data_IF_365344230627
#
_entry.id   IF_365344230627
#
_cell.length_a   1.000
_cell.length_b   1.000
_cell.length_c   1.000
_cell.angle_alpha   90.00
_cell.angle_beta   90.00
_cell.angle_gamma   90.00
#
_symmetry.space_group_name_H-M   'P 1'
#
loop_
_entity.id
_entity.type
_entity.pdbx_description
1 polymer ?
#
# COMPACT_ATOMS: atom_id res chain seq x y z
N UNK A 1 -2.32 18.91 74.76
CA UNK A 1 -1.97 17.48 74.99
C UNK A 1 -2.16 16.99 73.77
N UNK A 2 -1.27 17.10 72.48
CA UNK A 2 -1.48 16.55 71.33
C UNK A 2 -0.97 15.25 71.63
N UNK A 3 -1.63 13.55 71.74
CA UNK A 3 -1.04 12.32 71.18
C UNK A 3 -0.89 12.80 69.70
N UNK A 4 0.70 12.31 69.62
CA UNK A 4 1.10 11.87 68.50
C UNK A 4 1.00 10.45 67.87
N UNK A 5 0.20 10.82 66.41
CA UNK A 5 -0.41 9.04 66.44
C UNK A 5 0.67 8.22 66.08
N UNK A 6 0.82 6.79 66.16
CA UNK A 6 1.53 6.18 66.17
C UNK A 6 1.57 5.88 65.08
N UNK A 7 2.77 5.75 64.34
CA UNK A 7 3.10 5.41 62.65
C UNK A 7 3.42 3.96 62.48
N UNK A 8 2.03 3.23 61.86
CA UNK A 8 2.07 1.98 61.66
C UNK A 8 3.51 1.43 60.80
N UNK A 9 4.29 1.12 61.39
CA UNK A 9 5.38 0.82 60.26
C UNK A 9 5.33 -0.71 59.53
N UNK A 10 5.30 -0.68 58.26
CA UNK A 10 5.29 -1.48 57.06
C UNK A 10 6.28 -2.59 57.59
N UNK A 11 5.51 -3.96 57.21
CA UNK A 11 6.58 -5.21 57.37
C UNK A 11 7.35 -5.47 56.03
N UNK A 12 8.65 -5.87 55.94
CA UNK A 12 9.06 -6.59 54.28
C UNK A 12 8.35 -7.51 53.95
N UNK A 13 7.26 -7.98 54.90
CA UNK A 13 6.36 -9.35 53.95
C UNK A 13 5.61 -8.74 53.37
N UNK A 14 4.87 -7.29 53.84
CA UNK A 14 3.23 -6.98 53.43
C UNK A 14 4.20 -6.20 52.37
N UNK A 15 5.57 -5.62 51.93
CA UNK A 15 6.02 -5.35 50.89
C UNK A 15 6.33 -6.55 49.82
N UNK A 16 6.76 -7.11 50.23
CA UNK A 16 7.25 -8.72 49.23
C UNK A 16 5.71 -8.94 48.67
N UNK A 17 4.70 -9.36 49.29
CA UNK A 17 3.53 -9.93 48.67
C UNK A 17 2.64 -8.59 48.01
N UNK A 18 2.82 -7.42 48.15
CA UNK A 18 2.05 -6.20 47.13
C UNK A 18 2.90 -6.33 45.91
N UNK A 19 4.13 -6.18 46.00
CA UNK A 19 5.32 -6.74 44.96
C UNK A 19 4.97 -7.39 44.01
N UNK A 20 5.04 -9.30 44.51
CA UNK A 20 4.48 -10.42 44.17
C UNK A 20 3.10 -9.98 43.11
N UNK A 21 2.11 -9.71 44.17
CA UNK A 21 -0.01 -9.30 43.33
C UNK A 21 0.61 -8.21 42.09
N UNK A 22 1.34 -7.40 42.18
CA UNK A 22 1.29 -5.92 41.05
C UNK A 22 2.63 -6.70 39.90
N UNK A 23 3.11 -7.36 40.28
CA UNK A 23 4.26 -7.78 39.13
C UNK A 23 3.51 -9.14 38.10
N UNK A 24 2.92 -10.33 38.98
CA UNK A 24 1.85 -10.95 38.35
C UNK A 24 0.64 -10.41 37.56
N UNK A 25 0.20 -9.81 38.15
CA UNK A 25 -0.66 -8.71 37.30
C UNK A 25 -0.86 -7.81 36.07
N UNK A 26 0.74 -7.71 36.24
CA UNK A 26 1.94 -7.18 35.28
C UNK A 26 1.44 -7.97 34.06
N UNK A 27 2.53 -9.09 34.43
CA UNK A 27 2.92 -10.01 33.40
C UNK A 27 1.65 -10.48 32.97
N UNK A 28 0.02 -10.54 33.73
CA UNK A 28 -0.68 -11.75 32.73
C UNK A 28 -1.40 -9.80 32.21
N UNK A 29 -1.10 -8.71 32.40
CA UNK A 29 -1.73 -7.32 31.48
C UNK A 29 -0.99 -7.37 29.82
N UNK A 30 0.28 -7.51 30.48
CA UNK A 30 1.46 -7.05 29.07
C UNK A 30 1.06 -7.63 27.92
N UNK A 31 1.19 -9.14 28.22
CA UNK A 31 0.52 -9.44 26.66
C UNK A 31 -0.98 -9.48 25.41
N UNK A 32 -1.55 -9.21 27.03
CA UNK A 32 -3.46 -8.62 26.75
C UNK A 32 -3.67 -7.31 25.61
N UNK A 33 -2.32 -6.01 26.73
CA UNK A 33 -2.41 -4.99 26.02
C UNK A 33 -2.11 -4.82 24.45
N UNK A 34 -0.77 -5.62 24.38
CA UNK A 34 -0.44 -5.57 23.10
C UNK A 34 -1.55 -6.49 21.80
N UNK A 35 -1.98 -7.81 22.34
CA UNK A 35 -2.91 -8.26 21.21
C UNK A 35 -3.97 -6.95 20.97
N UNK A 36 -4.36 -6.70 21.82
CA UNK A 36 -5.71 -5.27 22.08
C UNK A 36 -5.04 -4.18 20.79
N UNK A 37 -3.59 -3.99 21.38
CA UNK A 37 -3.00 -2.78 20.19
C UNK A 37 -2.93 -3.30 18.78
N UNK A 38 -2.28 -4.26 18.60
CA UNK A 38 -2.64 -4.68 17.10
C UNK A 38 -3.74 -5.07 16.64
N UNK A 39 -4.63 -5.44 17.20
CA UNK A 39 -6.23 -5.81 17.03
C UNK A 39 -6.58 -4.45 16.54
N UNK A 40 -6.78 -3.04 17.23
CA UNK A 40 -6.72 -1.67 16.73
C UNK A 40 -6.10 -1.30 15.71
N UNK A 41 -4.87 -1.37 15.58
CA UNK A 41 -3.94 -1.21 14.62
C UNK A 41 -4.63 -1.31 13.22
N UNK A 42 -4.85 -3.09 12.94
CA UNK A 42 -5.45 -3.92 11.95
C UNK A 42 -6.88 -3.21 11.70
N UNK A 43 -8.05 -2.86 12.88
CA UNK A 43 -9.33 -2.30 12.41
C UNK A 43 -8.79 -1.22 11.87
N UNK A 44 -7.34 0.23 12.32
CA UNK A 44 -7.96 1.42 11.62
C UNK A 44 -6.83 0.82 10.05
N UNK A 45 -6.49 -0.04 9.47
CA UNK A 45 -5.56 -0.33 8.59
C UNK A 45 -7.26 -0.61 7.33
N UNK A 46 -8.03 -1.45 8.18
CA UNK A 46 -9.69 -1.82 7.64
C UNK A 46 -9.82 -0.48 7.12
N UNK A 47 -10.32 0.08 8.00
CA UNK A 47 -11.12 1.20 8.16
C UNK A 47 -10.53 2.74 7.03
N UNK A 48 -9.01 2.42 6.54
CA UNK A 48 -8.41 3.35 5.71
C UNK A 48 -8.73 2.47 4.37
N UNK A 49 -9.08 1.48 4.63
CA UNK A 49 -9.61 1.03 2.86
C UNK A 49 -11.00 1.26 2.69
N UNK A 50 -11.56 1.09 3.74
CA UNK A 50 -13.09 1.55 3.25
C UNK A 50 -13.17 2.72 3.20
N UNK A 51 -12.73 3.96 3.52
CA UNK A 51 -12.42 5.44 3.15
C UNK A 51 -11.92 5.42 1.93
N UNK A 52 -10.78 4.89 1.49
CA UNK A 52 -10.28 4.21 0.46
C UNK A 52 -11.18 4.43 -1.34
N UNK A 53 -11.81 2.88 -0.31
CA UNK A 53 -13.34 2.47 -1.54
C UNK A 53 -14.85 3.48 -1.24
N UNK A 54 -14.40 4.30 -0.47
CA UNK A 54 -15.60 5.20 -1.09
C UNK A 54 -15.44 6.41 -1.69
N UNK A 55 -13.93 6.68 -1.22
CA UNK A 55 -13.45 7.81 -2.12
C UNK A 55 -13.80 7.13 -3.76
N UNK A 56 -13.45 6.04 -4.40
CA UNK A 56 -13.54 5.44 -5.28
C UNK A 56 -14.58 5.50 -5.74
N UNK A 57 -15.38 5.00 -5.30
CA UNK A 57 -16.80 5.43 -5.33
C UNK A 57 -17.79 6.74 -5.63
N UNK A 58 -17.12 7.25 -4.77
CA UNK A 58 -17.37 8.65 -4.81
C UNK A 58 -16.60 9.59 -6.28
N UNK A 59 -15.89 8.92 -6.84
CA UNK A 59 -14.75 9.40 -8.30
C UNK A 59 -15.64 8.24 -9.23
N UNK A 60 -16.07 7.51 -8.98
CA UNK A 60 -16.65 7.01 -10.00
C UNK A 60 -18.08 7.71 -10.44
N UNK A 61 -18.70 7.99 -9.15
CA UNK A 61 -20.14 8.56 -9.83
C UNK A 61 -19.80 9.68 -10.23
N UNK A 62 -18.70 10.91 -10.25
CA UNK A 62 -18.61 11.95 -9.95
C UNK A 62 -18.11 11.94 -11.87
N UNK A 63 -17.15 10.65 -11.88
CA UNK A 63 -16.41 10.41 -13.50
C UNK A 63 -16.94 9.94 -14.13
N UNK A 64 -17.99 8.68 -13.83
CA UNK A 64 -18.46 7.59 -14.68
C UNK A 64 -17.30 6.71 -15.06
N UNK A 65 -16.32 6.96 -14.71
CA UNK A 65 -14.98 6.16 -14.69
C UNK A 65 -13.99 5.68 -13.28
N UNK A 66 -13.90 5.04 -13.01
CA UNK A 66 -12.72 4.28 -12.01
C UNK A 66 -11.50 5.39 -12.26
N UNK A 67 -10.64 5.87 -11.18
CA UNK A 67 -9.48 6.75 -11.81
C UNK A 67 -8.40 6.09 -12.68
N UNK A 68 -7.42 6.61 -13.45
CA UNK A 68 -6.24 5.94 -13.64
C UNK A 68 -5.14 5.52 -12.77
N UNK A 69 -4.45 4.15 -12.82
CA UNK A 69 -4.03 4.12 -11.95
C UNK A 69 -2.28 4.96 -11.61
N UNK A 70 -1.72 5.14 -13.12
CA UNK A 70 -1.33 6.05 -13.36
C UNK A 70 -1.58 7.14 -14.80
N UNK A 71 -1.16 8.53 -14.82
CA UNK A 71 -1.61 9.15 -15.74
C UNK A 71 -0.08 9.57 -16.24
N UNK A 72 -0.05 9.13 -17.72
CA UNK A 72 1.41 9.55 -18.57
C UNK A 72 1.36 9.20 -19.41
N UNK A 73 2.32 10.08 -20.39
CA UNK A 73 2.12 10.42 -21.86
C UNK A 73 2.39 8.78 -22.67
N UNK A 74 3.62 8.01 -22.16
CA UNK A 74 4.26 6.99 -22.98
C UNK A 74 3.58 5.67 -21.66
N UNK A 75 3.82 4.60 -22.27
CA UNK A 75 4.17 3.75 -21.51
C UNK A 75 5.30 2.18 -21.88
N UNK A 76 5.65 1.51 -21.55
CA UNK A 76 5.35 1.56 -19.82
C UNK A 76 5.72 2.44 -18.86
N UNK A 77 5.29 2.49 -18.05
CA UNK A 77 6.23 2.92 -16.72
C UNK A 77 7.37 2.76 -16.03
N UNK A 78 8.34 3.84 -16.10
CA UNK A 78 9.66 3.01 -15.55
C UNK A 78 9.53 3.52 -14.11
N UNK A 79 9.88 3.00 -13.19
CA UNK A 79 10.23 3.16 -11.46
C UNK A 79 11.13 4.33 -11.73
N UNK A 80 11.32 5.30 -12.29
CA UNK A 80 12.14 6.53 -12.07
C UNK A 80 11.26 7.56 -11.65
N UNK A 81 11.77 9.44 -11.59
CA UNK A 81 11.31 9.96 -10.81
C UNK A 81 11.42 10.76 -12.49
N UNK A 82 11.31 10.36 -13.75
CA UNK A 82 11.09 10.69 -14.92
C UNK A 82 9.83 10.34 -15.89
N UNK A 83 8.65 11.35 -15.87
CA UNK A 83 7.49 11.03 -16.64
C UNK A 83 6.52 12.34 -15.81
N UNK A 84 5.40 12.07 -16.50
CA UNK A 84 3.87 12.60 -15.84
C UNK A 84 3.82 11.97 -13.90
N UNK A 85 3.85 10.87 -14.73
CA UNK A 85 3.48 9.44 -13.84
C UNK A 85 2.33 10.12 -12.60
N UNK A 86 0.95 10.88 -12.80
CA UNK A 86 -0.02 11.08 -11.46
C UNK A 86 -0.64 10.19 -11.30
N UNK A 87 -0.69 9.85 -9.68
CA UNK A 87 -1.21 8.49 -9.36
C UNK A 87 -2.70 8.43 -9.44
N UNK A 88 -3.24 7.29 -9.34
CA UNK A 88 -4.67 7.55 -8.62
C UNK A 88 -5.01 8.02 -7.58
N UNK A 89 -4.12 8.32 -6.51
CA UNK A 89 -4.30 9.16 -5.47
C UNK A 89 -4.57 10.05 -5.24
N UNK A 90 -3.72 11.10 -6.32
CA UNK A 90 -4.18 12.44 -6.69
C UNK A 90 -5.47 12.55 -6.83
N UNK A 91 -5.67 11.84 -8.12
CA UNK A 91 -7.04 11.96 -8.29
C UNK A 91 -8.51 11.87 -7.35
N UNK A 92 -8.08 11.39 -5.89
CA UNK A 92 -9.14 10.57 -4.81
C UNK A 92 -8.73 11.65 -3.72
N UNK A 93 -7.61 12.94 -3.88
CA UNK A 93 -7.56 13.83 -2.97
C UNK A 93 -8.99 14.37 -2.46
N UNK A 94 -9.99 14.83 -3.20
CA UNK A 94 -11.15 15.70 -3.22
C UNK A 94 -12.01 15.28 -2.92
N UNK A 95 -11.65 13.55 -2.69
CA UNK A 95 -12.94 12.63 -1.89
C UNK A 95 -12.45 12.16 -0.86
N UNK A 96 -11.23 12.35 -0.68
CA UNK A 96 -10.71 11.98 1.06
C UNK A 96 -10.09 13.03 1.95
N UNK A 97 -10.78 14.46 1.60
CA UNK A 97 -10.79 15.34 2.46
C UNK A 97 -9.48 16.00 2.43
N UNK A 98 -8.66 15.96 0.92
CA UNK A 98 -7.58 16.15 0.90
C UNK A 98 -7.11 17.48 0.15
N UNK A 99 -8.83 18.16 -0.14
CA UNK A 99 -8.70 18.68 -1.35
C UNK A 99 -7.93 20.28 -1.28
N UNK A 100 -7.19 20.46 0.06
CA UNK A 100 -6.40 21.85 -0.47
C UNK A 100 -5.46 21.44 -1.11
N UNK A 101 -4.34 19.93 -0.75
CA UNK A 101 -3.39 19.45 -1.47
C UNK A 101 -3.75 19.09 -2.70
N UNK A 102 -4.73 18.89 -3.50
CA UNK A 102 -5.40 18.93 -4.66
C UNK A 102 -4.95 20.09 -5.38
N UNK A 103 -5.31 21.23 -4.67
CA UNK A 103 -5.49 22.44 -5.06
C UNK A 103 -4.19 23.23 -5.60
N UNK A 104 -2.75 22.87 -4.51
CA UNK A 104 -1.28 23.15 -5.18
C UNK A 104 -0.97 22.78 -6.26
N UNK A 105 -1.25 21.40 -6.57
CA UNK A 105 -0.77 20.56 -7.75
C UNK A 105 -1.29 21.35 -8.73
N UNK A 106 -0.27 21.55 -9.55
CA UNK A 106 0.44 22.34 -10.79
C UNK A 106 -0.20 20.77 -12.07
N UNK A 107 -1.58 20.79 -12.49
CA UNK A 107 -1.76 19.30 -13.33
C UNK A 107 -0.62 19.59 -15.03
N UNK A 108 -0.16 20.76 -15.06
CA UNK A 108 0.58 20.93 -16.42
C UNK A 108 2.25 20.44 -16.17
N UNK A 109 2.85 20.02 -14.97
CA UNK A 109 3.78 19.86 -15.23
C UNK A 109 3.69 18.40 -14.16
N UNK A 110 5.10 17.87 -14.57
CA UNK A 110 5.09 16.40 -13.73
C UNK A 110 4.83 16.26 -12.49
N UNK A 111 4.54 15.50 -11.66
CA UNK A 111 4.44 14.84 -10.11
C UNK A 111 5.62 15.55 -9.60
N UNK A 112 6.92 15.00 -10.71
CA UNK A 112 8.82 15.54 -9.50
C UNK A 112 8.92 16.93 -9.93
N UNK A 113 8.55 17.78 -10.72
CA UNK A 113 8.75 19.30 -10.71
C UNK A 113 8.93 19.47 -9.26
N UNK A 114 9.79 20.77 -9.63
CA UNK A 114 9.28 21.65 -8.40
C UNK A 114 8.39 22.49 -8.01
N UNK A 115 7.48 22.50 -8.64
CA UNK A 115 6.60 23.59 -8.45
C UNK A 115 5.23 22.36 -7.69
N UNK A 116 5.35 21.36 -8.04
CA UNK A 116 4.36 20.44 -7.14
C UNK A 116 5.20 19.20 -5.79
N UNK A 117 6.41 20.31 -5.96
CA UNK A 117 7.37 19.45 -4.62
C UNK A 117 6.63 19.43 -2.73
N UNK A 118 6.18 20.62 -2.26
CA UNK A 118 5.42 20.70 -1.10
C UNK A 118 4.26 19.82 -1.01
N UNK A 119 3.24 19.97 -2.69
CA UNK A 119 2.09 18.91 -2.22
C UNK A 119 2.79 17.38 -2.38
N UNK A 120 3.61 17.11 -3.12
CA UNK A 120 3.68 15.61 -2.54
C UNK A 120 4.38 15.16 -1.68
N UNK A 121 5.11 16.19 -0.51
CA UNK A 121 5.71 16.16 0.35
C UNK A 121 4.58 16.10 1.61
N UNK A 122 3.59 15.99 1.56
CA UNK A 122 2.51 16.31 2.64
C UNK A 122 2.21 14.92 2.83
N UNK A 123 1.98 14.64 4.13
CA UNK A 123 1.93 13.01 4.69
C UNK A 123 0.20 13.03 4.61
N UNK A 124 -0.21 12.24 3.90
CA UNK A 124 -1.73 11.46 4.37
C UNK A 124 -1.85 10.63 5.36
N UNK A 125 -2.51 10.95 6.20
CA UNK A 125 -2.69 9.79 7.23
C UNK A 125 -3.14 8.52 7.04
N UNK A 126 -4.44 9.11 6.45
CA UNK A 126 -5.06 7.91 5.83
C UNK A 126 -4.49 6.91 4.85
N UNK A 127 -3.33 7.43 4.39
CA UNK A 127 -2.66 6.40 3.02
C UNK A 127 -1.45 5.52 4.44
N UNK A 128 -1.56 5.72 5.01
CA UNK A 128 -0.43 5.24 6.21
C UNK A 128 -1.02 3.92 7.08
N UNK A 129 -0.81 2.84 6.87
CA UNK A 129 -0.60 1.58 7.87
C UNK A 129 -0.05 1.53 9.10
N UNK A 130 -0.75 2.37 10.44
CA UNK A 130 -0.48 1.87 11.84
C UNK A 130 0.93 1.34 12.31
N UNK A 131 1.22 -0.09 11.78
CA UNK A 131 1.36 -0.85 12.12
C UNK A 131 2.95 -0.87 11.02
N UNK A 132 3.14 -0.10 10.03
CA UNK A 132 4.05 0.03 9.37
C UNK A 132 5.13 0.67 10.06
N UNK A 133 6.63 0.24 10.02
CA UNK A 133 7.51 0.48 10.61
C UNK A 133 8.42 1.14 10.01
N UNK A 134 8.23 2.92 10.68
CA UNK A 134 9.27 3.57 10.07
C UNK A 134 9.48 4.13 8.75
N UNK A 135 8.78 4.05 8.35
CA UNK A 135 8.37 4.73 6.75
C UNK A 135 8.43 6.63 7.49
N UNK A 136 9.89 6.98 6.64
CA UNK A 136 9.89 8.21 7.39
C UNK A 136 8.65 9.12 6.67
N UNK A 137 7.64 10.18 7.31
CA UNK A 137 6.72 10.68 6.77
C UNK A 137 7.14 11.50 5.35
N UNK A 138 8.44 11.40 5.34
CA UNK A 138 8.68 11.59 4.15
C UNK A 138 9.72 11.47 3.94
N UNK A 139 10.14 10.52 2.68
CA UNK A 139 11.31 9.73 2.26
C UNK A 139 11.92 10.75 0.66
N UNK A 140 13.24 10.40 1.26
CA UNK A 140 14.15 11.21 -0.53
C UNK A 140 13.68 10.09 -1.72
N UNK A 141 13.34 11.13 -2.77
CA UNK A 141 13.31 10.48 -4.22
C UNK A 141 14.69 8.83 -4.53
N UNK A 142 14.52 7.96 -4.75
CA UNK A 142 15.21 6.89 -4.73
C UNK A 142 16.07 7.33 -6.38
N UNK A 143 17.05 8.16 -6.42
CA UNK A 143 18.00 7.64 -7.04
C UNK A 143 18.76 6.76 -7.62
N UNK A 144 18.92 6.61 -8.76
CA UNK A 144 20.06 5.48 -9.54
C UNK A 144 21.32 5.93 -9.67
N UNK A 145 22.51 5.19 -9.17
CA UNK A 145 23.57 5.78 -9.13
C UNK A 145 24.26 6.66 -10.36
N UNK A 146 24.63 7.94 -9.77
CA UNK A 146 25.57 8.47 -10.48
C UNK A 146 25.76 9.71 -11.75
N UNK A 147 25.18 8.76 -12.57
CA UNK A 147 25.28 9.30 -14.43
C UNK A 147 24.06 10.24 -14.94
N UNK A 148 22.92 10.23 -14.15
CA UNK A 148 22.29 10.70 -14.42
C UNK A 148 20.62 11.55 -13.73
N UNK A 149 21.48 12.24 -12.82
CA UNK A 149 20.62 12.98 -11.95
C UNK A 149 19.78 14.23 -12.43
N UNK A 150 18.56 13.50 -12.47
CA UNK A 150 17.37 14.74 -12.40
C UNK A 150 17.65 15.28 -11.36
N UNK A 151 17.26 16.76 -11.22
CA UNK A 151 17.64 17.67 -10.40
C UNK A 151 17.09 17.30 -9.27
N UNK A 152 15.61 16.60 -8.67
CA UNK A 152 15.35 16.09 -7.96
C UNK A 152 15.26 14.75 -6.85
N UNK A 153 16.77 14.41 -6.96
CA UNK A 153 17.41 13.39 -6.60
C UNK A 153 17.52 13.70 -4.47
N UNK A 154 16.92 13.28 -3.77
CA UNK A 154 16.56 13.64 -2.48
C UNK A 154 15.44 14.51 -1.61
N UNK A 155 14.45 14.55 -2.72
CA UNK A 155 13.81 15.73 -2.87
C UNK A 155 12.83 14.75 -1.65
N UNK A 156 12.08 15.32 -0.92
CA UNK A 156 10.65 14.77 0.23
C UNK A 156 9.38 14.69 -0.48
N UNK A 157 9.03 12.70 0.26
CA UNK A 157 7.77 12.41 -0.27
C UNK A 157 6.98 11.97 0.76
N UNK A 158 5.90 12.37 0.65
CA UNK A 158 5.03 11.22 1.35
C UNK A 158 4.51 10.05 1.27
N UNK A 159 4.37 8.90 1.93
CA UNK A 159 4.93 7.48 1.57
C UNK A 159 3.39 6.53 1.88
N UNK A 160 3.00 5.77 1.35
CA UNK A 160 1.39 5.45 1.05
C UNK A 160 1.79 3.93 1.41
N UNK A 161 0.88 3.28 2.41
CA UNK A 161 1.33 1.57 2.70
C UNK A 161 -0.05 1.13 2.08
N UNK A 162 -0.75 1.21 1.15
CA UNK A 162 -1.86 1.01 0.33
C UNK A 162 -1.30 1.15 -1.47
N UNK A 163 -1.57 0.18 -2.14
CA UNK A 163 -1.24 0.08 -3.83
C UNK A 163 -3.01 0.12 -4.36
N UNK A 164 -3.03 0.24 -5.88
CA UNK A 164 -3.60 -0.15 -6.51
C UNK A 164 -3.20 -1.59 -7.45
N UNK A 165 -4.51 -2.52 -8.03
CA UNK A 165 -4.63 -3.89 -8.39
C UNK A 165 -3.92 -2.95 -10.59
N UNK A 166 -3.19 -2.79 -10.76
CA UNK A 166 -2.83 -2.82 -12.42
C UNK A 166 -3.18 -4.09 -13.31
N UNK A 167 -2.46 -5.43 -12.59
CA UNK A 167 -2.93 -6.34 -13.27
C UNK A 167 -2.52 -7.54 -11.87
N UNK A 168 -3.01 -9.07 -13.19
CA UNK A 168 -2.97 -10.49 -12.03
C UNK A 168 -1.72 -11.08 -12.31
N UNK A 169 -0.23 -10.06 -13.06
CA UNK A 169 0.81 -10.96 -13.35
C UNK A 169 0.89 -11.32 -14.66
N UNK A 170 -0.66 -11.64 -15.63
CA UNK A 170 -0.19 -12.43 -16.54
C UNK A 170 0.92 -11.93 -17.46
N UNK A 171 1.33 -12.25 -18.08
CA UNK A 171 2.49 -11.19 -19.62
C UNK A 171 1.69 -11.94 -20.76
N UNK A 172 1.87 -10.98 -21.64
CA UNK A 172 0.93 -10.60 -23.19
C UNK A 172 1.48 -12.23 -23.59
N UNK A 173 0.31 -13.52 -24.26
CA UNK A 173 0.65 -14.46 -24.54
C UNK A 173 1.57 -14.06 -25.92
N UNK A 174 2.59 -14.96 -26.05
CA UNK A 174 3.38 -15.20 -27.51
C UNK A 174 2.81 -15.50 -28.27
N UNK A 175 1.43 -15.98 -28.43
CA UNK A 175 0.72 -16.61 -29.31
C UNK A 175 -0.68 -16.77 -28.32
N UNK A 176 -1.64 -17.04 -29.44
CA UNK A 176 -3.24 -17.37 -28.74
C UNK A 176 -3.16 -18.19 -27.68
N UNK A 177 -2.96 -19.39 -28.45
CA UNK A 177 -2.78 -20.78 -27.14
C UNK A 177 -1.34 -21.25 -26.44
N UNK A 178 -0.50 -19.69 -25.79
CA UNK A 178 0.42 -20.12 -25.36
C UNK A 178 0.35 -20.31 -23.87
N UNK A 179 0.72 -21.05 -22.99
CA UNK A 179 0.43 -21.51 -21.86
C UNK A 179 0.21 -19.58 -21.04
N UNK A 180 -0.73 -19.65 -20.37
CA UNK A 180 -0.53 -18.54 -19.09
C UNK A 180 0.77 -18.28 -18.43
N UNK A 181 1.61 -17.42 -18.46
CA UNK A 181 2.65 -17.25 -17.63
C UNK A 181 2.74 -16.03 -17.18
N UNK A 182 2.85 -15.81 -15.77
CA UNK A 182 2.66 -14.83 -14.62
C UNK A 182 4.14 -14.70 -14.13
N UNK A 183 4.33 -13.27 -14.24
CA UNK A 183 5.49 -12.63 -13.98
C UNK A 183 5.47 -11.38 -13.65
N UNK A 184 6.26 -10.45 -12.87
CA UNK A 184 5.96 -9.11 -12.12
C UNK A 184 6.61 -8.45 -13.74
N UNK A 185 5.79 -7.36 -13.85
CA UNK A 185 5.83 -6.93 -15.29
C UNK A 185 5.49 -5.61 -14.99
N UNK A 186 5.57 -4.27 -15.89
CA UNK A 186 5.39 -2.80 -16.05
C UNK A 186 3.91 -2.51 -15.81
N UNK A 187 3.91 -1.77 -15.55
CA UNK A 187 2.67 -0.76 -15.27
C UNK A 187 2.09 -0.49 -17.01
N UNK A 188 1.35 -0.81 -17.41
CA UNK A 188 0.92 -0.55 -19.25
C UNK A 188 -0.45 -0.13 -19.42
N UNK A 189 -0.74 0.47 -20.52
CA UNK A 189 -1.74 0.66 -21.02
C UNK A 189 -3.11 -0.59 -21.20
N UNK A 190 -2.27 -1.66 -21.38
CA UNK A 190 -2.71 -2.94 -21.59
C UNK A 190 -3.21 -3.86 -20.73
N UNK A 191 -3.54 -3.77 -19.65
CA UNK A 191 -3.27 -5.03 -18.34
C UNK A 191 -5.09 -5.20 -18.17
N UNK A 192 -5.43 -6.14 -17.26
CA UNK A 192 -6.12 -6.99 -17.01
C UNK A 192 -7.37 -6.70 -15.32
N UNK A 193 -5.97 -5.98 -14.76
CA UNK A 193 -6.21 -4.89 -13.26
C UNK A 193 -7.54 -3.82 -13.51
N UNK A 194 -7.67 -3.30 -12.41
CA UNK A 194 -8.68 -2.42 -12.60
C UNK A 194 -7.68 -0.48 -12.52
N UNK A 195 -6.57 -0.78 -11.90
CA UNK A 195 -5.75 0.29 -11.84
C UNK A 195 -4.57 0.50 -12.46
N UNK A 196 -4.40 0.75 -13.82
CA UNK A 196 -3.48 0.76 -14.87
C UNK A 196 -3.24 1.81 -15.32
N UNK A 197 -2.34 2.38 -16.48
CA UNK A 197 -1.63 3.44 -17.20
C UNK A 197 -2.97 3.78 -18.11
N UNK A 198 -3.42 4.92 -17.53
CA UNK A 198 -4.34 6.02 -18.40
C UNK A 198 -5.91 5.05 -18.46
N UNK A 199 -5.73 4.46 -17.84
CA UNK A 199 -7.20 3.35 -17.48
C UNK A 199 -8.43 4.08 -17.16
N UNK A 200 -9.60 3.81 -18.36
CA UNK A 200 -11.19 4.52 -18.03
C UNK A 200 -12.25 3.57 -17.89
N UNK A 201 -11.95 2.43 -16.47
CA UNK A 201 -12.90 1.42 -16.16
C UNK A 201 -14.15 1.90 -15.79
N UNK A 202 -15.34 1.15 -16.36
CA UNK A 202 -16.35 1.41 -15.54
C UNK A 202 -16.85 0.29 -14.95
N UNK A 203 -17.81 0.50 -14.03
CA UNK A 203 -18.13 -1.14 -13.15
C UNK A 203 -18.81 -2.32 -14.18
N UNK A 204 -19.34 -1.76 -15.31
CA UNK A 204 -19.87 -2.26 -16.31
C UNK A 204 -18.95 -3.33 -16.66
N UNK A 205 -17.29 -2.45 -16.83
CA UNK A 205 -16.16 -3.84 -17.38
C UNK A 205 -15.47 -4.65 -16.39
N UNK A 206 -16.15 -5.02 -15.35
CA UNK A 206 -15.58 -6.22 -14.38
C UNK A 206 -16.55 -7.07 -14.08
N UNK A 207 -16.38 -7.35 -15.47
CA UNK A 207 -17.36 -8.54 -15.75
C UNK A 207 -17.50 -9.99 -14.55
N UNK A 208 -16.25 -10.10 -13.70
CA UNK A 208 -16.26 -11.10 -12.77
C UNK A 208 -16.82 -10.75 -11.48
N UNK A 209 -17.46 -9.52 -11.78
CA UNK A 209 -18.21 -8.59 -10.38
C UNK A 209 -17.28 -7.76 -9.37
N UNK A 210 -17.63 -7.02 -9.14
CA UNK A 210 -16.65 -5.62 -7.98
C UNK A 210 -16.75 -6.70 -6.84
N UNK A 211 -17.47 -7.16 -6.07
CA UNK A 211 -16.98 -8.27 -5.53
C UNK A 211 -16.44 -9.34 -5.17
N UNK A 212 -16.00 -9.79 -6.14
CA UNK A 212 -14.51 -10.45 -6.59
C UNK A 212 -13.39 -10.19 -7.24
N UNK A 213 -13.03 -8.78 -7.31
CA UNK A 213 -12.48 -8.30 -8.12
C UNK A 213 -11.20 -7.15 -7.01
N UNK A 214 -10.07 -7.55 -6.45
CA UNK A 214 -9.69 -6.72 -5.75
C UNK A 214 -9.17 -5.28 -6.47
N UNK A 215 -9.24 -4.36 -5.21
CA UNK A 215 -8.74 -2.91 -6.50
C UNK A 215 -7.45 -2.02 -5.77
N UNK A 216 -7.71 -2.49 -4.36
CA UNK A 216 -6.78 -1.71 -3.70
C UNK A 216 -5.91 -3.09 -2.78
N UNK A 217 -4.84 -2.83 -2.27
CA UNK A 217 -4.44 -3.04 -0.97
C UNK A 217 -3.67 -2.94 -0.23
N UNK A 218 -2.98 -3.72 0.78
CA UNK A 218 -1.64 -3.01 1.74
C UNK A 218 -0.83 -3.73 1.26
N UNK A 219 0.17 -2.58 0.99
CA UNK A 219 2.34 -2.87 0.59
C UNK A 219 2.94 -2.54 1.77
N UNK A 220 3.83 -3.47 1.74
CA UNK A 220 5.32 -3.25 3.12
C UNK A 220 5.80 -2.20 1.72
N UNK A 221 6.15 -1.36 2.46
CA UNK A 221 6.85 -0.23 1.97
C UNK A 221 8.15 -0.92 0.74
N UNK A 222 8.01 -1.26 -0.07
CA UNK A 222 9.48 -1.45 -0.95
C UNK A 222 10.10 -0.41 -1.35
N UNK A 223 11.53 -0.40 -0.61
CA UNK A 223 12.83 0.94 -0.34
C UNK A 223 13.31 1.10 -1.91
N UNK A 224 12.83 2.61 -2.26
CA UNK A 224 12.79 3.09 -3.64
C UNK A 224 11.50 4.38 -3.75
N UNK A 225 10.54 4.49 -2.65
CA UNK A 225 9.22 4.91 -2.93
C UNK A 225 9.63 6.45 -3.76
N UNK A 226 8.49 6.38 -4.46
CA UNK A 226 8.29 7.90 -5.66
C UNK A 226 7.16 9.04 -4.22
N UNK A 227 6.93 8.10 -3.35
CA UNK A 227 5.48 8.49 -2.61
C UNK A 227 4.16 8.33 -3.33
N UNK A 228 3.32 8.73 -2.73
CA UNK A 228 2.01 8.50 -2.92
C UNK A 228 1.09 9.81 -4.24
N UNK A 229 2.03 10.17 -4.41
CA UNK A 229 1.94 11.29 -6.07
C UNK A 229 2.19 10.57 -7.03
N UNK A 230 2.71 9.89 -6.84
CA UNK A 230 3.54 9.24 -7.86
C UNK A 230 2.90 7.53 -8.46
N UNK A 231 2.37 7.49 -9.66
CA UNK A 231 1.80 6.53 -10.36
C UNK A 231 2.73 5.36 -10.67
N UNK A 232 3.57 4.52 -9.86
CA UNK A 232 4.55 3.50 -10.27
C UNK A 232 4.39 2.65 -9.20
N UNK A 233 5.33 1.90 -8.35
CA UNK A 233 6.29 1.25 -7.78
C UNK A 233 6.00 1.64 -6.54
N UNK A 234 5.45 2.94 -6.73
CA UNK A 234 4.90 3.19 -5.05
C UNK A 234 3.17 3.17 -4.67
N UNK A 235 3.02 3.11 -5.71
CA UNK A 235 0.91 2.96 -5.40
C UNK A 235 0.56 2.27 -6.47
N UNK A 236 0.97 1.34 -7.03
CA UNK A 236 0.73 -0.10 -7.49
C UNK A 236 1.55 -1.44 -7.97
N UNK A 237 0.74 -2.39 -7.76
CA UNK A 237 0.84 -3.55 -7.75
C UNK A 237 0.15 -4.72 -7.73
N UNK A 238 0.77 -5.34 -8.52
CA UNK A 238 0.03 -6.82 -9.07
C UNK A 238 -0.06 -8.18 -8.38
N UNK A 239 -0.66 -9.17 -9.07
CA UNK A 239 -0.65 -10.56 -8.54
C UNK A 239 0.27 -11.73 -8.86
N UNK A 240 0.91 -11.37 -10.03
CA UNK A 240 2.12 -12.15 -10.01
C UNK A 240 2.82 -12.67 -9.05
N UNK A 241 3.54 -11.75 -7.74
CA UNK A 241 4.01 -12.17 -6.43
C UNK A 241 3.36 -12.03 -5.48
N UNK A 242 3.24 -13.56 -4.75
CA UNK A 242 2.35 -13.42 -3.58
C UNK A 242 2.70 -12.68 -2.11
N UNK A 243 1.30 -12.39 -1.30
CA UNK A 243 1.59 -11.64 -0.41
C UNK A 243 2.99 -11.78 0.59
N UNK A 244 3.38 -10.86 1.03
CA UNK A 244 4.92 -10.71 1.90
C UNK A 244 5.67 -11.87 0.94
N UNK A 245 5.90 -11.71 -0.25
CA UNK A 245 7.03 -12.21 -1.03
C UNK A 245 7.58 -11.24 -1.67
N UNK A 246 7.11 -10.03 -1.81
CA UNK A 246 7.72 -9.27 -2.55
C UNK A 246 9.55 -9.45 -2.65
N UNK A 247 10.43 -9.38 -3.34
CA UNK A 247 11.74 -9.31 -3.16
C UNK A 247 11.82 -7.93 -2.95
N UNK A 248 12.85 -7.88 -1.78
CA UNK A 248 13.28 -6.31 -1.73
C UNK A 248 13.37 -5.61 -2.86
N UNK A 249 13.23 -4.94 -3.30
CA UNK A 249 12.95 -4.04 -5.03
C UNK A 249 14.38 -2.95 -4.29
N UNK A 250 14.70 -2.81 -3.24
CA UNK A 250 16.43 -2.49 -2.59
C UNK A 250 15.99 -3.13 -1.42
N UNK A 251 16.58 -4.31 -0.46
CA UNK A 251 17.50 -4.33 0.36
C UNK A 251 18.45 -3.55 0.56
N UNK A 252 18.52 -2.72 1.63
CA UNK A 252 19.75 -1.88 1.98
C UNK A 252 20.75 -3.25 2.18
N UNK A 253 22.02 -3.03 0.72
CA UNK A 253 22.82 -4.00 0.98
C UNK A 253 23.42 -4.00 2.59
N UNK A 254 23.52 -6.12 3.06
CA UNK A 254 24.53 -6.15 4.22
C UNK A 254 25.76 -4.85 4.04
N UNK A 255 26.00 -4.49 5.39
CA UNK A 255 26.72 -3.65 5.06
C UNK A 255 28.31 -3.66 3.88
N UNK A 256 28.82 -2.99 2.98
CA UNK A 256 29.93 -3.99 2.10
C UNK A 256 28.99 -4.80 0.74
N UNK A 257 28.03 -5.18 0.43
CA UNK A 257 27.35 -5.65 -0.80
C UNK A 257 26.98 -4.22 -1.75
N UNK A 258 27.26 -4.53 -2.69
CA UNK A 258 26.03 -3.50 -4.19
C UNK A 258 25.01 -3.93 -3.63
N UNK A 259 23.62 -2.81 -3.74
CA UNK A 259 21.93 -3.37 -4.04
C UNK A 259 21.89 -4.08 -5.16
N UNK A 260 21.48 -5.12 -5.09
CA UNK A 260 20.70 -5.61 -6.57
C UNK A 260 20.46 -4.72 -7.25
N UNK A 261 20.97 -4.96 -8.95
CA UNK A 261 20.51 -3.59 -9.52
C UNK A 261 18.37 -3.85 -9.89
N UNK A 262 18.22 -2.01 -9.49
CA UNK A 262 16.85 -2.10 -9.51
C UNK A 262 16.13 -2.25 -10.93
N UNK A 263 15.07 -3.30 -10.74
CA UNK A 263 14.25 -3.53 -12.23
C UNK A 263 13.57 -2.66 -12.35
N UNK A 264 13.67 -1.80 -13.78
CA UNK A 264 13.27 -0.72 -14.18
C UNK A 264 11.91 -0.85 -13.73
N UNK A 265 11.08 -1.71 -14.53
CA UNK A 265 9.50 -2.07 -14.70
C UNK A 265 8.88 -3.13 -14.04
N UNK A 266 9.56 -3.59 -12.59
CA UNK A 266 8.98 -4.46 -11.41
C UNK A 266 7.75 -3.55 -10.37
N UNK A 267 6.77 -3.92 -10.70
CA UNK A 267 5.83 -3.27 -10.35
C UNK A 267 5.77 -3.79 -8.32
N UNK A 268 6.16 -4.99 -8.11
CA UNK A 268 5.98 -6.20 -6.85
C UNK A 268 4.77 -6.12 -6.71
N UNK A 269 4.69 -7.57 -5.39
CA UNK A 269 3.37 -7.67 -4.78
C UNK A 269 2.77 -7.06 -4.11
N UNK A 270 2.06 -7.24 -3.17
CA UNK A 270 1.34 -6.58 -1.61
C UNK A 270 1.74 -7.75 -0.79
N UNK A 271 2.06 -6.81 0.33
CA UNK A 271 2.39 -7.22 1.23
C UNK A 271 1.47 -6.08 3.09
N UNK A 272 1.66 -7.05 4.13
CA UNK A 272 1.61 -6.28 5.06
C UNK A 272 2.15 -6.21 6.50
N UNK A 273 2.25 -5.16 6.92
CA UNK A 273 2.66 -5.03 8.55
C UNK A 273 2.22 -6.17 9.53
N UNK A 274 1.29 -6.72 9.11
CA UNK A 274 0.60 -7.50 10.21
C UNK A 274 0.73 -8.99 9.71
N UNK A 275 0.86 -9.67 10.56
CA UNK A 275 1.39 -10.92 10.82
C UNK A 275 0.35 -12.01 9.86
N UNK A 276 0.72 -12.96 8.92
CA UNK A 276 -0.16 -14.07 8.31
C UNK A 276 -1.16 -13.40 6.86
N UNK A 277 -0.92 -11.97 6.39
CA UNK A 277 -1.23 -11.81 5.21
C UNK A 277 -1.57 -10.43 5.18
N UNK A 278 -2.32 -10.01 4.50
CA UNK A 278 -2.78 -8.52 4.28
C UNK A 278 -4.30 -8.72 3.86
N UNK A 279 -4.81 -7.02 4.29
CA UNK A 279 -5.83 -6.17 3.75
C UNK A 279 -5.86 -6.02 2.55
N UNK A 280 -7.23 -6.02 2.23
CA UNK A 280 -7.76 -6.09 0.37
C UNK A 280 -8.87 -5.63 0.04
N UNK A 281 -9.15 -4.48 -0.45
CA UNK A 281 -10.19 -3.44 -1.05
C UNK A 281 -10.99 -4.33 -1.90
N UNK A 282 -12.51 -4.33 -1.84
CA UNK A 282 -12.81 -4.80 -3.01
C UNK A 282 -13.66 -4.01 -4.14
N UNK A 283 -14.02 -3.99 -5.08
CA UNK A 283 -14.71 -3.15 -6.37
C UNK A 283 -15.93 -2.89 -5.24
N UNK A 284 -16.99 -3.22 -4.15
CA UNK A 284 -18.21 -2.89 -3.42
C UNK A 284 -17.61 -2.45 -2.60
N UNK A 285 -16.75 -2.10 -2.04
CA UNK A 285 -15.92 -1.43 -0.99
C UNK A 285 -15.54 -2.18 -0.16
N UNK A 286 -16.01 -3.10 0.11
CA UNK A 286 -15.98 -4.39 1.46
C UNK A 286 -14.44 -4.54 1.62
N UNK A 287 -13.74 -4.76 2.65
CA UNK A 287 -12.52 -5.22 2.96
C UNK A 287 -12.29 -6.80 3.40
N UNK A 288 -11.55 -7.53 2.85
CA UNK A 288 -10.97 -9.02 3.50
C UNK A 288 -9.42 -9.04 3.56
N UNK A 289 -9.51 -10.07 4.51
CA UNK A 289 -8.06 -10.29 5.24
C UNK A 289 -7.81 -11.58 3.77
N UNK A 290 -6.70 -11.14 3.03
CA UNK A 290 -6.27 -12.90 2.53
C UNK A 290 -5.04 -13.34 3.05
N UNK A 291 -4.97 -14.63 3.42
CA UNK A 291 -4.00 -15.22 4.15
C UNK A 291 -2.68 -15.49 3.08
N UNK A 292 -1.50 -14.95 3.10
CA UNK A 292 -0.32 -15.31 2.25
C UNK A 292 -0.07 -16.74 1.76
N UNK A 293 -0.71 -17.62 2.45
CA UNK A 293 -0.93 -18.97 1.93
C UNK A 293 -2.16 -19.31 0.89
N UNK A 294 -2.98 -18.27 0.13
CA UNK A 294 -3.76 -18.38 -0.49
C UNK A 294 -3.18 -19.09 -1.94
N UNK A 295 -4.48 -19.86 -2.29
CA UNK A 295 -4.08 -20.78 -3.53
C UNK A 295 -3.92 -19.61 -5.24
N UNK A 296 -2.28 -19.52 -5.36
CA UNK A 296 -1.87 -18.35 -6.48
C UNK A 296 -2.72 -18.28 -7.38
N UNK A 297 -3.45 -19.04 -8.09
CA UNK A 297 -4.77 -19.15 -9.01
C UNK A 297 -5.74 -18.71 -8.56
N UNK A 298 -5.82 -18.73 -7.30
CA UNK A 298 -7.34 -17.60 -6.93
C UNK A 298 -6.80 -16.51 -6.59
N UNK A 299 -5.66 -15.92 -5.55
CA UNK A 299 -5.26 -14.70 -5.82
C UNK A 299 -5.47 -14.07 -7.28
N UNK A 300 -4.41 -14.82 -8.40
CA UNK A 300 -4.38 -14.15 -9.36
C UNK A 300 -5.77 -13.44 -10.13
N UNK A 301 -6.64 -14.39 -10.27
CA UNK A 301 -8.16 -14.29 -10.82
C UNK A 301 -8.88 -13.15 -10.29
N UNK A 302 -8.45 -13.12 -8.63
CA UNK A 302 -8.98 -12.16 -7.70
C UNK A 302 -8.38 -10.97 -7.98
N UNK A 303 -6.75 -10.69 -8.84
CA UNK A 303 -6.54 -9.22 -9.52
C UNK A 303 -6.74 -9.12 -10.56
N UNK A 304 -7.74 -10.03 -11.68
CA UNK A 304 -8.26 -10.04 -12.99
C UNK A 304 -10.02 -9.31 -12.81
N UNK A 305 -9.63 -8.60 -13.32
CA UNK A 305 -11.51 -7.87 -13.43
C UNK A 305 -12.33 -8.43 -14.34
N UNK A 306 -11.78 -9.36 -15.33
CA UNK A 306 -12.40 -10.04 -16.37
C UNK A 306 -12.14 -11.04 -17.06
N UNK A 307 -11.46 -11.45 -16.06
CA UNK A 307 -11.25 -13.43 -17.00
C UNK A 307 -12.28 -14.71 -16.84
N UNK A 308 -13.47 -14.75 -16.01
CA UNK A 308 -14.83 -15.53 -16.04
C UNK A 308 -14.18 -16.52 -15.70
N UNK A 309 -13.41 -16.76 -14.66
CA UNK A 309 -12.56 -17.69 -14.09
C UNK A 309 -13.00 -18.15 -12.52
N UNK A 310 -13.29 -16.66 -11.53
CA UNK A 310 -14.03 -16.83 -9.91
C UNK A 310 -14.70 -17.91 -9.99
N UNK A 311 -15.56 -18.33 -10.82
CA UNK A 311 -16.94 -19.63 -10.61
C UNK A 311 -16.12 -21.07 -11.14
N UNK A 312 -15.11 -20.69 -11.64
CA UNK A 312 -14.69 -22.30 -11.66
C UNK A 312 -14.12 -23.34 -10.93
N UNK A 313 -14.76 -23.83 -9.85
CA UNK A 313 -14.76 -23.99 -8.65
C UNK A 313 -13.20 -24.67 -8.48
N UNK A 314 -12.62 -23.96 -7.21
CA UNK A 314 -11.70 -24.49 -6.62
C UNK A 314 -11.19 -23.75 -5.32
N UNK A 315 -12.55 -23.29 -3.65
CA UNK A 315 -12.45 -22.97 -2.92
C UNK A 315 -12.25 -24.05 -2.00
#
# INVERSE_FOLDING_TARGET
MFTRPRRRGFTLIELLVVMAIISILAAMLLPGVQQARDAARRTQCTNHLMQIGVALQNYEMAHRVLPPGSINNNGPIENRPKGYHMSWFVQLLPFIGEGNIHRHIDFQKSIYAKANAEARAQPIHLLRCPSAPLSPTVTTMAGTPKETASPDEGALVGTSSYAGVHHDGQTKPAKPDAPKIYRDGPIDADQNGVLFLNSSITYQQISDGSGHTLFAGETQNVAGGMGWASGTSSTLRNGAIMINKTPSLSQPAARGQKPPPAKPFAAGGFGSAHPGGANFLRGDTSVIYINESINTTVYRRLCNRHDGELGTGDY
#
